data_IF_335762765887
#
_entry.id   IF_335762765887
#
_cell.length_a   1.000
_cell.length_b   1.000
_cell.length_c   1.000
_cell.angle_alpha   90.00
_cell.angle_beta   90.00
_cell.angle_gamma   90.00
#
_symmetry.space_group_name_H-M   'P 1'
#
loop_
_entity.id
_entity.type
_entity.pdbx_description
1 polymer ?
#
# COMPACT_ATOMS: atom_id res chain seq x y z
N UNK A 1 12.36 -20.59 7.55
CA UNK A 1 12.69 -19.41 6.87
C UNK A 1 13.89 -18.47 8.06
N UNK A 2 15.13 -18.51 8.25
CA UNK A 2 16.11 -18.06 9.03
C UNK A 2 16.47 -16.58 8.73
N UNK A 3 16.24 -15.85 9.96
CA UNK A 3 16.86 -14.48 10.04
C UNK A 3 17.29 -14.49 10.82
N UNK A 4 18.67 -13.58 10.14
CA UNK A 4 20.05 -12.79 11.15
C UNK A 4 19.43 -12.10 11.97
N UNK A 5 18.76 -11.69 12.35
CA UNK A 5 18.36 -10.50 12.93
C UNK A 5 17.92 -11.36 14.41
N UNK A 6 17.50 -12.69 14.48
CA UNK A 6 16.95 -13.47 15.68
C UNK A 6 18.07 -13.86 16.31
N UNK A 7 19.40 -13.79 15.63
CA UNK A 7 20.90 -14.11 16.15
C UNK A 7 21.56 -13.28 17.04
N UNK A 8 21.22 -11.80 16.28
CA UNK A 8 21.47 -10.70 17.12
C UNK A 8 20.93 -10.35 18.72
N UNK A 9 21.09 -11.46 19.54
CA UNK A 9 21.26 -10.53 20.81
C UNK A 9 22.40 -10.01 20.67
N UNK A 10 22.86 -8.79 20.99
CA UNK A 10 23.90 -7.98 21.56
C UNK A 10 25.08 -8.37 22.07
N UNK A 11 25.45 -9.69 22.88
CA UNK A 11 26.08 -10.51 23.26
C UNK A 11 26.88 -11.38 21.91
N UNK A 12 26.28 -11.71 21.20
CA UNK A 12 27.35 -12.49 20.16
C UNK A 12 27.99 -11.78 18.95
N UNK A 13 27.22 -10.95 18.77
CA UNK A 13 28.30 -9.66 17.83
C UNK A 13 28.69 -8.53 18.81
N UNK A 14 29.09 -8.81 20.15
CA UNK A 14 30.10 -7.67 21.28
C UNK A 14 31.40 -8.69 21.53
N UNK A 15 32.25 -8.42 20.66
CA UNK A 15 33.32 -8.94 20.74
C UNK A 15 34.42 -9.98 20.08
N UNK A 16 33.49 -10.73 19.68
CA UNK A 16 34.69 -12.09 18.72
C UNK A 16 34.30 -12.32 17.89
N UNK A 17 33.47 -11.78 16.84
CA UNK A 17 32.96 -11.99 15.38
C UNK A 17 31.14 -12.43 15.06
N UNK A 18 31.27 -12.79 14.00
CA UNK A 18 30.05 -13.97 13.62
C UNK A 18 30.49 -15.29 13.88
N UNK A 19 29.28 -15.96 14.61
CA UNK A 19 29.62 -17.22 14.88
C UNK A 19 28.96 -18.13 13.97
N UNK A 20 28.11 -17.64 12.76
CA UNK A 20 27.03 -18.72 11.91
C UNK A 20 26.08 -17.95 11.81
N UNK A 21 25.05 -18.81 11.08
CA UNK A 21 24.07 -18.50 10.88
C UNK A 21 22.83 -20.00 11.34
N UNK A 22 21.57 -19.68 12.14
CA UNK A 22 20.86 -20.85 12.39
C UNK A 22 20.24 -21.41 11.26
N UNK A 23 19.61 -22.65 10.93
CA UNK A 23 19.26 -23.13 9.96
C UNK A 23 17.92 -23.80 10.77
N UNK A 24 17.38 -23.09 12.02
CA UNK A 24 16.10 -23.24 12.47
C UNK A 24 15.95 -22.14 13.24
N UNK A 25 14.67 -21.58 13.94
CA UNK A 25 14.26 -20.61 14.67
C UNK A 25 14.60 -21.07 16.15
N UNK A 26 15.75 -20.34 16.66
CA UNK A 26 16.22 -20.39 18.02
C UNK A 26 15.28 -19.59 19.10
N UNK A 27 14.91 -19.97 19.77
CA UNK A 27 13.81 -19.37 21.39
C UNK A 27 15.34 -18.74 22.17
N UNK A 28 14.99 -17.76 22.65
CA UNK A 28 16.02 -17.21 24.17
C UNK A 28 16.54 -18.44 24.52
N UNK A 29 16.17 -19.19 25.06
CA UNK A 29 16.77 -20.34 25.67
C UNK A 29 16.66 -21.53 25.35
N UNK A 30 16.56 -21.84 24.34
CA UNK A 30 16.44 -23.42 23.41
C UNK A 30 18.38 -23.52 22.66
N UNK A 31 18.50 -24.26 22.52
CA UNK A 31 19.70 -24.42 21.42
C UNK A 31 19.25 -24.84 20.05
N UNK A 32 19.80 -24.58 19.13
CA UNK A 32 19.39 -24.72 17.62
C UNK A 32 20.41 -25.16 16.75
N UNK A 33 20.85 -25.55 15.56
CA UNK A 33 21.61 -25.97 14.74
C UNK A 33 22.50 -24.25 14.46
N UNK A 34 23.61 -24.47 13.90
CA UNK A 34 24.48 -23.15 14.02
C UNK A 34 25.45 -23.85 12.62
N UNK A 35 25.46 -23.41 11.71
CA UNK A 35 26.03 -23.38 10.07
C UNK A 35 27.08 -22.42 10.68
N UNK A 36 28.51 -23.06 10.67
CA UNK A 36 29.60 -21.96 10.86
C UNK A 36 30.46 -21.36 9.69
N UNK A 37 30.94 -22.85 9.23
CA UNK A 37 32.05 -22.15 7.69
C UNK A 37 31.50 -23.23 6.55
N UNK A 38 32.10 -23.23 5.72
CA UNK A 38 31.72 -24.35 4.59
C UNK A 38 30.38 -24.81 4.27
N UNK A 39 29.21 -24.53 5.04
CA UNK A 39 27.84 -24.69 4.94
C UNK A 39 27.18 -23.92 3.21
N UNK A 40 26.67 -24.86 2.83
CA UNK A 40 25.24 -23.64 1.67
C UNK A 40 23.94 -23.74 2.53
N UNK A 41 23.51 -22.91 2.42
CA UNK A 41 22.00 -21.99 3.28
C UNK A 41 21.29 -21.73 1.51
N UNK A 42 20.42 -22.39 2.20
CA UNK A 42 18.83 -22.23 1.02
C UNK A 42 18.00 -21.33 0.97
N UNK A 43 17.51 -20.56 0.45
CA UNK A 43 15.84 -19.63 0.72
C UNK A 43 16.30 -18.81 2.11
N UNK A 44 17.48 -17.74 1.52
CA UNK A 44 17.87 -17.10 3.10
C UNK A 44 16.71 -16.10 3.93
N UNK A 45 16.12 -15.34 3.27
CA UNK A 45 15.21 -14.42 3.26
C UNK A 45 15.91 -12.90 4.22
N UNK A 46 17.26 -13.24 4.11
CA UNK A 46 17.88 -12.84 4.70
C UNK A 46 18.53 -11.50 4.01
N UNK A 47 18.07 -11.02 3.14
CA UNK A 47 18.64 -9.50 1.76
C UNK A 47 17.48 -8.92 2.00
N UNK A 48 18.01 -7.44 2.38
CA UNK A 48 16.65 -6.66 2.82
C UNK A 48 16.15 -6.52 1.23
N UNK A 49 15.04 -6.52 1.40
CA UNK A 49 13.99 -6.45 -0.29
C UNK A 49 14.36 -5.22 -0.82
N UNK A 50 15.02 -5.89 -1.78
CA UNK A 50 15.65 -4.79 -2.50
C UNK A 50 14.79 -4.61 -4.12
N UNK A 51 14.07 -3.44 -3.90
CA UNK A 51 13.27 -2.88 -4.80
C UNK A 51 14.20 -2.66 -6.33
N UNK A 52 13.27 -3.08 -7.33
CA UNK A 52 13.82 -2.52 -8.97
C UNK A 52 12.33 -1.91 -9.54
N UNK A 53 12.69 -1.31 -10.51
CA UNK A 53 11.55 -0.40 -11.18
C UNK A 53 11.62 -1.08 -12.74
N UNK A 54 10.40 -1.25 -13.56
CA UNK A 54 10.85 -1.27 -14.33
C UNK A 54 10.55 0.14 -15.35
N UNK A 55 10.30 0.53 -17.05
CA UNK A 55 10.34 1.55 -17.29
C UNK A 55 9.11 2.19 -16.77
N UNK A 56 8.81 3.50 -17.05
CA UNK A 56 7.63 4.22 -17.00
C UNK A 56 6.71 3.85 -18.39
N UNK A 57 5.01 3.26 -18.21
CA UNK A 57 4.21 3.27 -19.03
C UNK A 57 3.02 4.37 -18.49
N UNK A 58 2.74 5.17 -19.68
CA UNK A 58 1.74 5.97 -19.89
C UNK A 58 0.14 5.19 -20.33
N UNK A 59 -0.99 5.72 -19.43
CA UNK A 59 -2.16 5.21 -19.50
C UNK A 59 -3.21 6.23 -19.97
N UNK A 60 -2.51 7.59 -19.99
CA UNK A 60 -3.24 8.97 -20.34
C UNK A 60 -2.30 10.00 -20.84
N UNK A 61 -2.51 10.15 -22.39
CA UNK A 61 -1.59 10.96 -23.07
C UNK A 61 -2.55 12.40 -22.56
N UNK A 62 -2.73 13.62 -22.45
CA UNK A 62 -3.46 14.75 -22.64
C UNK A 62 -4.91 14.37 -22.65
N UNK A 63 -6.17 14.84 -22.34
CA UNK A 63 -5.76 16.22 -21.61
C UNK A 63 -5.46 15.51 -19.87
N UNK A 64 -4.72 16.24 -19.21
CA UNK A 64 -4.12 16.58 -17.96
C UNK A 64 -4.87 15.72 -16.49
N UNK A 65 -4.35 14.36 -16.00
CA UNK A 65 -5.32 14.16 -15.25
C UNK A 65 -5.30 14.29 -13.92
N UNK A 66 -6.46 14.62 -12.75
CA UNK A 66 -6.37 14.69 -11.67
C UNK A 66 -7.45 13.20 -10.73
N UNK A 67 -7.06 13.43 -9.52
CA UNK A 67 -7.47 12.14 -8.86
C UNK A 67 -7.27 11.01 -9.53
N UNK A 68 -6.77 9.65 -9.01
CA UNK A 68 -6.82 8.78 -9.53
C UNK A 68 -6.69 7.62 -8.41
N UNK A 69 -7.27 5.87 -8.60
CA UNK A 69 -6.92 5.35 -7.39
C UNK A 69 -6.72 3.93 -8.63
N UNK A 70 -6.04 3.08 -8.20
CA UNK A 70 -5.75 1.74 -8.65
C UNK A 70 -6.08 0.47 -8.23
N UNK A 71 -6.88 -0.65 -8.50
CA UNK A 71 -7.42 -1.80 -8.09
C UNK A 71 -6.92 -2.91 -8.76
N UNK A 72 -6.50 -4.52 -8.43
CA UNK A 72 -5.63 -5.05 -9.21
C UNK A 72 -7.30 -6.11 -9.10
N UNK A 73 -7.52 -6.98 -10.29
CA UNK A 73 -8.71 -7.52 -10.87
C UNK A 73 -7.90 -8.85 -10.96
N UNK A 74 -7.77 -9.77 -9.72
CA UNK A 74 -7.18 -10.92 -9.77
C UNK A 74 -8.33 -12.34 -10.92
N UNK A 75 -9.18 -12.10 -10.86
CA UNK A 75 -9.89 -12.91 -12.08
C UNK A 75 -9.32 -12.55 -13.45
N UNK A 76 -9.30 -11.82 -14.22
CA UNK A 76 -8.70 -11.23 -14.93
C UNK A 76 -7.30 -10.79 -15.23
N UNK A 77 -6.64 -11.08 -14.08
CA UNK A 77 -5.38 -10.72 -13.99
C UNK A 77 -4.69 -9.22 -14.81
N UNK A 78 -5.46 -8.44 -13.90
CA UNK A 78 -5.31 -7.23 -15.00
C UNK A 78 -5.31 -5.65 -13.76
N UNK A 79 -4.60 -4.51 -14.19
CA UNK A 79 -4.39 -3.70 -13.19
C UNK A 79 -5.62 -2.86 -14.05
N UNK A 80 -6.53 -1.53 -13.36
CA UNK A 80 -7.39 -0.87 -13.67
C UNK A 80 -6.81 -0.34 -12.65
N UNK A 81 -6.80 1.14 -13.52
CA UNK A 81 -6.60 2.50 -13.14
C UNK A 81 -8.06 3.45 -12.78
N UNK A 82 -8.72 3.94 -12.31
CA UNK A 82 -9.44 4.95 -12.49
C UNK A 82 -8.86 6.54 -12.23
N UNK A 83 -9.32 7.47 -13.07
CA UNK A 83 -8.97 8.68 -13.06
C UNK A 83 -9.89 10.12 -13.22
N UNK A 84 -9.82 11.08 -13.36
CA UNK A 84 -10.91 11.91 -13.50
C UNK A 84 -9.53 12.99 -14.65
N UNK A 85 -9.80 13.34 -15.94
CA UNK A 85 -9.34 13.88 -16.94
C UNK A 85 -9.97 15.72 -16.82
N UNK A 86 -8.78 16.73 -17.36
CA UNK A 86 -9.04 17.95 -17.29
C UNK A 86 -10.09 18.22 -18.15
N UNK A 87 -10.59 17.55 -18.82
CA UNK A 87 -11.96 17.63 -19.73
C UNK A 87 -13.28 17.44 -19.07
N UNK A 88 -13.25 17.34 -17.69
CA UNK A 88 -13.93 16.85 -16.68
C UNK A 88 -14.46 15.25 -16.73
N UNK A 89 -13.92 14.01 -17.25
CA UNK A 89 -14.76 13.00 -17.20
C UNK A 89 -13.74 12.36 -16.27
N UNK A 90 -14.81 11.32 -15.63
CA UNK A 90 -14.18 10.22 -14.95
C UNK A 90 -13.66 9.00 -16.25
N UNK A 91 -12.31 8.30 -16.43
CA UNK A 91 -12.24 7.07 -17.31
C UNK A 91 -11.13 6.36 -16.52
N UNK A 92 -11.89 5.21 -16.63
CA UNK A 92 -10.50 3.88 -16.23
C UNK A 92 -10.21 3.14 -17.21
N UNK A 93 -8.73 2.66 -17.41
CA UNK A 93 -7.83 2.06 -18.29
C UNK A 93 -7.79 0.54 -17.71
N UNK A 94 -7.44 -0.33 -18.38
CA UNK A 94 -7.51 -1.74 -18.12
C UNK A 94 -5.75 -1.80 -18.67
N UNK A 95 -4.87 -2.49 -17.49
CA UNK A 95 -3.47 -2.55 -17.63
C UNK A 95 -2.99 -3.81 -17.93
N UNK A 96 -2.47 -4.45 -18.24
CA UNK A 96 -1.44 -5.69 -18.57
C UNK A 96 -0.29 -5.59 -17.84
N UNK A 97 0.30 -6.83 -16.59
CA UNK A 97 2.04 -6.39 -16.27
C UNK A 97 2.65 -8.00 -16.73
N UNK A 98 3.63 -7.32 -17.50
CA UNK A 98 4.22 -8.39 -17.98
C UNK A 98 5.76 -8.38 -17.63
N UNK A 99 6.31 -9.53 -16.77
CA UNK A 99 7.89 -9.07 -16.57
C UNK A 99 7.80 -7.59 -15.71
N UNK A 100 8.41 -6.17 -16.52
CA UNK A 100 9.00 -5.32 -16.14
C UNK A 100 8.11 -3.96 -16.90
N UNK A 101 7.28 -4.59 -17.53
CA UNK A 101 6.53 -3.07 -18.41
C UNK A 101 5.08 -3.67 -18.03
N UNK A 102 3.99 -2.21 -18.58
CA UNK A 102 2.77 -2.45 -18.41
C UNK A 102 2.63 -2.23 -19.21
N UNK A 103 1.30 -2.54 -20.31
CA UNK A 103 0.74 -2.20 -21.63
C UNK A 103 -0.93 -1.88 -21.16
N UNK A 104 -1.52 -0.76 -21.66
CA UNK A 104 -2.57 -0.69 -21.42
C UNK A 104 -3.41 -0.18 -22.28
N UNK A 105 -4.75 -0.61 -22.13
CA UNK A 105 -5.89 -0.41 -23.43
C UNK A 105 -6.51 0.99 -23.37
N UNK A 106 -7.42 0.96 -24.79
CA UNK A 106 -7.77 2.04 -24.11
C UNK A 106 -8.90 2.64 -23.42
N UNK A 107 -8.61 3.75 -23.04
CA UNK A 107 -9.19 4.12 -21.68
C UNK A 107 -11.28 4.29 -22.30
N UNK A 108 -11.88 3.86 -20.99
CA UNK A 108 -12.93 3.68 -20.86
C UNK A 108 -13.92 4.72 -20.06
N UNK A 109 -14.71 5.94 -20.38
CA UNK A 109 -15.51 6.51 -19.77
C UNK A 109 -16.36 6.01 -18.89
N UNK A 110 -16.63 6.45 -17.51
CA UNK A 110 -17.42 6.11 -16.71
C UNK A 110 -17.95 6.99 -16.07
N UNK A 111 -17.81 8.36 -16.42
CA UNK A 111 -18.70 9.56 -16.00
C UNK A 111 -18.55 10.65 -17.29
N UNK A 112 -19.27 11.13 -16.92
CA UNK A 112 -19.53 12.68 -18.35
C UNK A 112 -19.46 13.94 -17.61
N UNK A 113 -18.86 14.04 -16.30
CA UNK A 113 -18.81 14.80 -15.63
C UNK A 113 -17.72 15.17 -14.48
N UNK A 114 -16.85 15.98 -14.61
CA UNK A 114 -15.78 16.15 -13.26
C UNK A 114 -15.88 15.14 -12.41
N UNK A 115 -15.52 14.56 -11.81
CA UNK A 115 -15.44 12.76 -10.95
C UNK A 115 -14.21 12.98 -9.89
N UNK A 116 -13.56 14.59 -9.08
CA UNK A 116 -12.84 14.34 -8.30
C UNK A 116 -13.25 13.23 -6.97
N UNK A 117 -12.10 12.87 -5.76
CA UNK A 117 -12.11 12.04 -5.33
C UNK A 117 -12.28 10.57 -4.98
N UNK A 118 -12.04 10.20 -6.42
CA UNK A 118 -12.01 8.40 -6.70
C UNK A 118 -11.30 7.65 -5.93
N UNK A 119 -11.85 6.72 -6.04
CA UNK A 119 -11.54 5.37 -5.08
C UNK A 119 -11.97 4.30 -5.88
N UNK A 120 -11.32 3.13 -5.92
CA UNK A 120 -11.19 2.13 -6.32
C UNK A 120 -11.46 0.86 -5.52
N UNK A 121 -12.16 -0.54 -6.02
CA UNK A 121 -11.96 -1.69 -5.50
C UNK A 121 -12.36 -2.70 -6.32
N UNK A 122 -11.24 -4.48 -6.14
CA UNK A 122 -12.16 -5.26 -6.75
C UNK A 122 -12.85 -5.63 -5.62
N UNK A 123 -13.98 -6.78 -6.07
CA UNK A 123 -14.61 -7.22 -5.92
C UNK A 123 -14.82 -8.53 -5.98
N UNK A 124 -14.13 -9.48 -5.50
CA UNK A 124 -13.35 -10.90 -5.58
C UNK A 124 -14.90 -12.12 -5.70
N UNK A 125 -16.09 -12.00 -4.95
CA UNK A 125 -17.09 -12.51 -4.86
C UNK A 125 -18.07 -12.49 -6.32
N UNK A 126 -18.20 -10.89 -6.61
CA UNK A 126 -18.69 -10.71 -7.76
C UNK A 126 -17.67 -10.61 -9.08
N UNK A 127 -16.49 -10.53 -8.39
CA UNK A 127 -15.33 -10.56 -9.87
C UNK A 127 -15.83 -9.32 -10.62
N UNK A 128 -15.78 -8.24 -10.05
CA UNK A 128 -16.24 -6.66 -10.52
C UNK A 128 -15.07 -5.69 -9.73
N UNK A 129 -14.83 -5.04 -10.67
CA UNK A 129 -14.14 -3.50 -10.42
C UNK A 129 -15.53 -2.57 -10.15
N UNK A 130 -15.51 -2.07 -8.43
CA UNK A 130 -16.10 -0.77 -8.22
C UNK A 130 -15.44 0.56 -7.80
N UNK A 131 -15.82 1.58 -8.42
CA UNK A 131 -15.58 2.76 -8.65
C UNK A 131 -15.92 3.79 -7.94
N UNK A 132 -15.80 4.30 -7.02
CA UNK A 132 -16.56 5.45 -6.48
C UNK A 132 -16.11 6.80 -6.62
N UNK A 133 -16.73 7.66 -6.93
CA UNK A 133 -16.33 9.36 -7.20
C UNK A 133 -17.53 10.28 -6.84
N UNK A 134 -16.94 11.61 -6.52
CA UNK A 134 -17.93 12.88 -6.52
C UNK A 134 -18.22 13.17 -7.76
N UNK A 135 -19.90 13.02 -8.01
CA UNK A 135 -20.41 13.92 -8.91
C UNK A 135 -20.25 15.35 -8.76
N UNK A 136 -19.85 15.97 -9.82
CA UNK A 136 -19.96 17.95 -9.07
C UNK A 136 -20.97 18.38 -10.10
N UNK A 137 -21.88 17.51 -11.12
CA UNK A 137 -22.58 18.51 -11.98
C UNK A 137 -23.99 18.15 -11.93
N UNK A 138 -24.23 17.05 -11.58
CA UNK A 138 -25.77 16.63 -11.35
C UNK A 138 -26.10 16.72 -10.20
N UNK A 139 -26.85 17.93 -10.40
CA UNK A 139 -27.91 18.16 -8.87
C UNK A 139 -28.77 16.55 -8.52
N UNK A 140 -28.90 16.15 -7.57
CA UNK A 140 -27.89 16.54 -6.25
C UNK A 140 -26.54 16.32 -6.49
N UNK A 141 -25.48 17.13 -5.86
CA UNK A 141 -24.14 16.82 -5.92
C UNK A 141 -23.89 15.63 -5.12
N UNK A 142 -22.50 14.79 -5.56
CA UNK A 142 -22.68 13.57 -4.42
C UNK A 142 -22.07 12.36 -4.69
N UNK A 143 -21.76 11.33 -3.95
CA UNK A 143 -20.93 10.21 -4.00
C UNK A 143 -21.84 9.03 -5.02
N UNK A 144 -21.31 8.98 -5.83
CA UNK A 144 -21.77 8.11 -6.95
C UNK A 144 -20.21 6.79 -7.24
N UNK A 145 -21.36 5.93 -7.06
CA UNK A 145 -20.41 4.55 -7.45
C UNK A 145 -20.94 3.67 -9.02
N UNK A 146 -20.36 3.24 -9.81
CA UNK A 146 -20.14 2.17 -10.82
C UNK A 146 -19.54 0.88 -11.03
N UNK A 147 -20.15 -0.18 -11.45
CA UNK A 147 -19.44 -1.11 -11.52
C UNK A 147 -19.30 -1.29 -12.76
N UNK A 148 -17.67 -2.01 -12.96
CA UNK A 148 -17.35 -2.20 -13.87
C UNK A 148 -16.71 -3.85 -14.01
N UNK A 149 -17.14 -4.30 -15.71
CA UNK A 149 -16.50 -5.78 -15.92
C UNK A 149 -15.40 -5.65 -16.62
N UNK A 150 -14.33 -6.25 -16.21
CA UNK A 150 -13.22 -5.93 -17.38
C UNK A 150 -12.67 -7.45 -18.50
N UNK A 151 -12.68 -7.09 -19.30
CA UNK A 151 -12.67 -8.02 -20.54
C UNK A 151 -11.35 -7.37 -21.27
N UNK A 152 -10.92 -8.81 -21.57
CA UNK A 152 -9.22 -8.64 -22.33
C UNK A 152 -8.36 -7.03 -21.44
N UNK A 153 -8.25 -6.57 -22.39
CA UNK A 153 -7.65 -4.88 -22.18
C UNK A 153 -8.85 -3.82 -22.05
N UNK A 154 -10.01 -4.17 -21.49
CA UNK A 154 -11.49 -3.28 -22.07
C UNK A 154 -12.21 -3.36 -20.21
N UNK A 155 -13.01 -2.55 -20.23
CA UNK A 155 -13.89 -2.18 -19.30
C UNK A 155 -15.15 -1.73 -19.82
N UNK A 156 -16.02 -2.58 -19.64
CA UNK A 156 -17.45 -1.99 -19.22
C UNK A 156 -18.29 -1.55 -18.11
N UNK A 157 -19.14 -0.23 -17.68
CA UNK A 157 -19.93 -0.36 -16.88
C UNK A 157 -20.98 -0.57 -16.97
N UNK A 158 -21.87 -0.44 -15.98
CA UNK A 158 -23.54 -0.58 -14.97
C UNK A 158 -23.96 0.54 -15.46
N UNK A 159 -25.02 1.24 -15.22
CA UNK A 159 -25.43 2.78 -15.20
C UNK A 159 -24.76 3.29 -12.62
N UNK A 160 -24.60 4.32 -12.87
CA UNK A 160 -23.82 4.63 -11.48
C UNK A 160 -25.26 4.94 -10.76
N UNK A 161 -24.56 4.81 -9.93
CA UNK A 161 -25.91 4.58 -8.52
C UNK A 161 -25.28 5.33 -7.28
N UNK A 162 -25.88 6.45 -6.58
CA UNK A 162 -25.75 7.43 -5.46
C UNK A 162 -25.93 6.72 -4.39
N UNK A 163 -24.71 6.85 -3.86
CA UNK A 163 -24.33 6.12 -2.05
C UNK A 163 -24.01 7.41 -1.26
N UNK A 164 -24.26 8.80 -1.85
CA UNK A 164 -24.34 10.22 -0.80
C UNK A 164 -24.95 10.89 -1.43
N UNK A 165 -25.82 11.69 -1.09
CA UNK A 165 -26.79 12.61 -1.86
C UNK A 165 -26.47 14.22 -1.28
N UNK A 166 -25.57 14.25 -0.60
CA UNK A 166 -24.48 15.46 -0.10
C UNK A 166 -23.47 15.31 -0.73
N UNK A 167 -22.69 16.77 -0.88
CA UNK A 167 -21.06 16.97 -1.02
C UNK A 167 -20.19 16.05 -0.23
N UNK A 168 -19.83 15.11 -0.66
CA UNK A 168 -18.66 14.15 -0.28
C UNK A 168 -16.83 14.88 -0.82
N UNK A 169 -16.03 14.45 0.22
CA UNK A 169 -15.00 14.30 -0.20
C UNK A 169 -13.93 13.56 0.75
N UNK A 170 -12.83 13.64 0.08
CA UNK A 170 -11.71 12.43 0.64
C UNK A 170 -12.53 10.83 0.77
N UNK A 171 -12.63 10.75 -0.25
CA UNK A 171 -13.01 8.85 -0.54
C UNK A 171 -12.39 7.91 -0.43
N UNK A 172 -11.92 7.27 -0.07
CA UNK A 172 -11.13 5.91 0.24
C UNK A 172 -12.14 4.75 0.31
N UNK A 173 -12.02 3.87 -0.38
CA UNK A 173 -13.08 2.28 -0.44
C UNK A 173 -11.80 0.75 -0.20
N UNK A 174 -12.07 -0.10 0.85
CA UNK A 174 -11.86 -1.32 0.87
C UNK A 174 -12.78 -2.81 0.48
N UNK A 175 -12.25 -3.95 0.13
CA UNK A 175 -13.26 -5.13 0.10
C UNK A 175 -13.02 -5.54 1.13
N UNK A 176 -14.05 -6.30 1.79
CA UNK A 176 -14.55 -7.18 3.00
C UNK A 176 -14.37 -8.51 2.53
N UNK A 177 -13.65 -9.42 2.34
CA UNK A 177 -13.72 -10.47 1.52
C UNK A 177 -14.83 -11.61 3.19
N UNK A 178 -14.44 -11.38 3.59
CA UNK A 178 -15.53 -12.55 4.63
C UNK A 178 -17.00 -11.78 4.69
N UNK A 179 -17.36 -10.95 4.62
CA UNK A 179 -18.54 -10.07 4.30
C UNK A 179 -18.96 -10.11 2.59
N UNK A 180 -18.08 -10.74 1.97
CA UNK A 180 -18.58 -10.19 0.74
C UNK A 180 -19.24 -8.72 0.31
N UNK A 181 -18.56 -7.91 0.76
CA UNK A 181 -18.99 -6.46 0.70
C UNK A 181 -17.71 -5.14 0.40
N UNK A 182 -17.83 -4.54 -0.19
CA UNK A 182 -17.29 -3.00 -0.50
C UNK A 182 -17.57 -2.40 0.91
N UNK A 183 -16.40 -1.42 0.83
CA UNK A 183 -16.76 -0.49 2.34
C UNK A 183 -16.07 0.86 1.67
N UNK A 184 -17.01 2.20 1.64
CA UNK A 184 -16.42 2.91 1.05
C UNK A 184 -16.45 4.63 2.91
N UNK A 185 -15.19 4.46 2.56
CA UNK A 185 -15.65 5.68 3.81
C UNK A 185 -14.81 7.18 3.31
N UNK A 186 -15.81 8.30 3.31
CA UNK A 186 -15.65 9.32 3.21
C UNK A 186 -15.86 10.64 4.04
N UNK A 187 -15.67 11.64 3.48
CA UNK A 187 -15.92 12.73 4.68
C UNK A 187 -17.27 13.23 3.93
N UNK A 188 -18.65 13.35 4.80
CA UNK A 188 -19.99 13.32 4.48
C UNK A 188 -20.46 14.71 5.02
N UNK A 189 -21.73 14.70 5.57
CA UNK A 189 -22.26 16.14 5.54
C UNK A 189 -21.87 16.19 7.27
N UNK A 190 -21.80 17.84 7.51
CA UNK A 190 -21.41 18.75 8.64
C UNK A 190 -19.62 18.14 8.74
N UNK A 191 -19.08 17.61 7.64
CA UNK A 191 -17.53 17.17 7.50
C UNK A 191 -17.28 15.95 9.19
N UNK A 192 -18.34 15.03 8.95
CA UNK A 192 -17.88 13.98 9.34
C UNK A 192 -17.49 12.99 9.09
N UNK A 193 -16.36 11.80 9.25
CA UNK A 193 -16.30 10.91 8.46
C UNK A 193 -17.29 9.82 8.64
N UNK A 194 -17.61 9.51 7.35
CA UNK A 194 -18.58 8.45 7.68
C UNK A 194 -18.42 7.12 6.52
N UNK A 195 -18.93 5.98 6.84
CA UNK A 195 -18.65 4.38 6.17
C UNK A 195 -19.74 4.41 5.74
N UNK A 196 -20.48 3.49 4.63
CA UNK A 196 -21.30 2.73 3.94
C UNK A 196 -20.59 1.71 3.13
N UNK A 197 -21.56 0.51 3.60
CA UNK A 197 -21.50 -0.74 2.81
C UNK A 197 -22.39 -0.54 1.45
N UNK A 198 -21.64 -0.74 0.82
CA UNK A 198 -22.14 -1.74 -0.67
C UNK A 198 -22.28 -2.93 -1.35
N UNK A 199 -23.16 -3.25 -1.60
CA UNK A 199 -23.48 -4.88 -2.14
C UNK A 199 -23.94 -4.92 -3.83
N UNK A 200 -22.85 -5.47 -4.34
CA UNK A 200 -22.30 -5.49 -5.86
C UNK A 200 -23.56 -6.78 -6.03
N UNK A 201 -24.35 -6.56 -7.40
CA UNK A 201 -25.21 -7.89 -7.93
C UNK A 201 -25.36 -7.50 -10.06
N UNK A 202 -24.50 -8.14 -10.18
CA UNK A 202 -24.28 -8.08 -11.77
C UNK A 202 -23.53 -7.30 -11.90
N UNK A 203 -24.07 -6.00 -12.82
CA UNK A 203 -23.30 -4.93 -13.13
C UNK A 203 -24.02 -3.65 -12.29
N UNK A 204 -24.39 -3.88 -11.22
CA UNK A 204 -25.32 -2.80 -10.37
C UNK A 204 -24.52 -2.76 -8.94
N UNK A 205 -24.69 -2.08 -7.61
CA UNK A 205 -24.43 -1.82 -6.24
C UNK A 205 -25.72 -1.12 -6.00
N UNK A 206 -25.89 -1.58 -4.68
CA UNK A 206 -26.95 -1.09 -3.31
C UNK A 206 -25.72 -0.67 -2.48
N UNK A 207 -26.34 -0.31 -1.55
CA UNK A 207 -25.59 0.76 -0.41
C UNK A 207 -26.63 0.43 0.65
N UNK A 208 -26.41 0.49 2.11
CA UNK A 208 -26.70 0.02 3.06
C UNK A 208 -27.33 1.69 3.61
N UNK A 209 -26.82 1.80 5.02
CA UNK A 209 -27.28 3.15 6.13
C UNK A 209 -25.75 3.51 6.43
N UNK A 210 -25.40 4.54 6.03
CA UNK A 210 -24.26 5.32 6.11
C UNK A 210 -24.28 5.59 7.73
N UNK A 211 -22.99 4.90 8.06
CA UNK A 211 -22.38 5.28 9.71
C UNK A 211 -21.70 6.06 9.93
N UNK A 212 -21.66 6.94 10.93
CA UNK A 212 -20.75 7.89 11.21
C UNK A 212 -19.42 7.46 12.46
N UNK A 213 -18.37 7.74 11.73
CA UNK A 213 -17.47 6.92 12.31
C UNK A 213 -16.52 7.75 13.04
N UNK A 214 -16.48 9.34 12.94
CA UNK A 214 -16.15 10.42 13.79
C UNK A 214 -16.86 11.32 13.75
N UNK A 215 -16.83 12.39 14.64
CA UNK A 215 -18.09 13.49 14.93
C UNK A 215 -17.23 14.61 14.39
N UNK A 216 -16.77 14.71 13.88
CA UNK A 216 -14.84 15.80 13.79
C UNK A 216 -14.21 15.84 12.06
N UNK A 217 -13.94 17.16 11.91
CA UNK A 217 -13.77 17.49 10.45
C UNK A 217 -12.58 16.10 10.68
N UNK A 218 -12.51 15.56 9.27
CA UNK A 218 -11.28 15.06 8.71
C UNK A 218 -11.29 14.97 7.36
N UNK A 219 -9.62 15.31 7.36
CA UNK A 219 -8.87 15.18 5.90
C UNK A 219 -8.84 13.95 5.34
N UNK A 220 -7.71 13.61 4.64
CA UNK A 220 -7.13 12.30 4.33
C UNK A 220 -7.29 11.21 4.89
N UNK A 221 -7.82 10.33 4.43
CA UNK A 221 -8.01 8.74 4.46
C UNK A 221 -7.71 7.60 4.22
N UNK A 222 -6.87 6.67 4.61
CA UNK A 222 -6.40 5.46 4.27
C UNK A 222 -7.56 4.19 4.96
N UNK A 223 -8.11 3.58 4.05
CA UNK A 223 -8.57 1.91 4.90
C UNK A 223 -7.97 0.37 3.81
N UNK A 224 -8.33 -0.23 4.84
CA UNK A 224 -7.93 -1.74 4.43
C UNK A 224 -8.23 -2.66 5.31
N UNK A 225 -8.63 -4.11 4.48
CA UNK A 225 -9.21 -4.39 5.38
C UNK A 225 -8.03 -5.77 6.32
N UNK A 226 -8.07 -6.23 7.23
CA UNK A 226 -7.58 -7.03 7.98
C UNK A 226 -8.21 -8.34 8.17
N UNK A 227 -7.49 -9.27 7.15
CA UNK A 227 -7.92 -10.66 6.53
C UNK A 227 -8.20 -11.15 7.98
N UNK A 228 -6.77 -11.37 8.97
CA UNK A 228 -6.91 -12.22 10.21
C UNK A 228 -8.10 -11.76 11.31
N UNK A 229 -8.26 -10.66 11.68
CA UNK A 229 -9.47 -9.94 12.27
C UNK A 229 -10.47 -9.86 11.57
N UNK A 230 -10.54 -10.07 10.97
CA UNK A 230 -11.83 -9.95 9.79
C UNK A 230 -12.39 -8.59 9.99
N UNK A 231 -11.51 -7.76 9.92
CA UNK A 231 -12.33 -5.86 10.27
C UNK A 231 -11.74 -5.19 9.12
N UNK A 232 -12.34 -4.38 9.22
CA UNK A 232 -11.77 -2.94 8.68
C UNK A 232 -11.05 -1.97 9.46
N UNK A 233 -9.93 -1.37 8.85
CA UNK A 233 -9.36 -0.59 9.64
C UNK A 233 -8.91 1.07 8.95
N UNK A 234 -9.94 1.88 9.45
CA UNK A 234 -9.69 3.15 8.93
C UNK A 234 -9.20 4.20 9.45
N UNK A 235 -7.51 4.65 9.18
CA UNK A 235 -7.05 5.65 9.56
C UNK A 235 -7.83 7.33 8.76
N UNK A 236 -7.36 8.19 9.02
CA UNK A 236 -7.96 9.33 9.22
C UNK A 236 -6.57 10.64 9.75
N UNK A 237 -6.35 12.02 9.10
CA UNK A 237 -5.83 13.01 9.33
C UNK A 237 -7.29 13.87 9.93
N UNK A 238 -7.20 14.40 11.39
CA UNK A 238 -8.50 14.90 11.87
C UNK A 238 -7.97 16.86 11.85
N UNK A 239 -8.84 17.68 11.76
CA UNK A 239 -8.33 19.36 11.54
C UNK A 239 -8.30 19.65 13.20
N UNK A 240 -8.30 18.62 13.97
CA UNK A 240 -7.50 18.77 15.19
C UNK A 240 -6.34 18.38 15.90
N UNK A 241 -5.30 18.56 14.45
CA UNK A 241 -3.83 18.66 14.64
C UNK A 241 -3.81 17.02 14.94
N UNK A 242 -4.60 15.91 15.10
CA UNK A 242 -4.13 14.56 15.61
C UNK A 242 -4.66 13.63 13.76
N UNK A 243 -3.96 11.85 14.27
CA UNK A 243 -3.66 11.03 13.39
C UNK A 243 -5.34 10.17 14.39
N UNK A 244 -6.08 9.74 14.29
CA UNK A 244 -7.05 8.51 14.62
C UNK A 244 -7.26 7.37 13.61
N UNK A 245 -7.40 6.18 14.21
CA UNK A 245 -7.74 4.88 13.43
C UNK A 245 -9.12 4.40 14.35
N UNK A 246 -9.80 3.47 13.59
CA UNK A 246 -10.74 2.88 14.43
C UNK A 246 -10.82 1.96 13.28
N UNK A 247 -11.64 0.66 14.14
CA UNK A 247 -11.79 -0.85 13.55
C UNK A 247 -13.80 -1.01 12.99
N UNK A 248 -13.40 -0.90 11.88
CA UNK A 248 -15.06 -1.52 11.51
C UNK A 248 -15.13 -3.37 11.36
N UNK A 249 -16.70 -3.09 12.03
CA UNK A 249 -17.22 -4.70 11.42
C UNK A 249 -18.07 -4.53 10.59
N UNK A 250 -18.24 -5.24 9.51
CA UNK A 250 -19.39 -5.35 8.66
C UNK A 250 -20.65 -6.48 9.02
N UNK A 251 -21.36 -6.39 8.79
CA UNK A 251 -23.12 -6.98 9.31
C UNK A 251 -23.82 -7.31 8.51
N UNK A 252 -24.31 -7.56 7.39
CA UNK A 252 -24.98 -7.73 6.35
C UNK A 252 -25.24 -6.52 4.91
N UNK A 253 -25.57 -5.53 5.09
CA UNK A 253 -25.48 -3.82 4.29
C UNK A 253 -25.18 -3.08 5.53
N UNK A 254 -25.26 -3.13 6.60
CA UNK A 254 -24.38 -2.25 7.81
C UNK A 254 -23.16 -2.15 8.52
N UNK A 255 -22.27 -1.24 8.49
CA UNK A 255 -20.99 -1.42 9.61
C UNK A 255 -21.39 -0.61 10.74
N UNK A 256 -20.29 -0.78 11.47
CA UNK A 256 -20.45 -0.11 12.79
C UNK A 256 -18.50 -0.34 13.22
N UNK A 257 -18.48 1.05 14.19
CA UNK A 257 -16.72 1.00 14.30
C UNK A 257 -16.87 1.00 15.98
N UNK A 258 -15.79 0.57 16.45
CA UNK A 258 -15.24 0.48 17.46
C UNK A 258 -14.87 2.28 17.92
N UNK A 259 -14.38 2.44 19.08
CA UNK A 259 -14.00 3.87 19.78
C UNK A 259 -12.57 4.26 18.77
N UNK A 260 -12.72 5.12 18.00
CA UNK A 260 -11.89 5.65 17.26
C UNK A 260 -10.40 6.27 18.69
N UNK A 261 -8.96 5.66 18.27
CA UNK A 261 -7.93 5.89 18.72
C UNK A 261 -6.91 6.42 17.96
N UNK A 262 -6.59 7.60 19.11
CA UNK A 262 -5.32 8.63 18.88
C UNK A 262 -4.05 8.07 18.46
N UNK A 263 -3.62 7.91 16.86
CA UNK A 263 -2.21 7.61 16.97
C UNK A 263 -1.40 8.25 17.03
N UNK A 264 -1.65 10.25 16.48
CA UNK A 264 -0.83 10.60 16.77
C UNK A 264 -1.03 11.99 17.22
N UNK A 265 -0.38 13.03 17.88
CA UNK A 265 -0.84 14.44 18.68
C UNK A 265 -0.52 15.89 17.58
N UNK A 266 -0.09 15.30 16.60
CA UNK A 266 0.11 16.15 15.62
C UNK A 266 -0.21 16.50 14.46
N UNK A 267 -0.19 17.47 13.56
CA UNK A 267 -0.97 17.84 12.16
C UNK A 267 -0.23 16.49 10.92
N UNK A 268 -0.83 16.35 10.65
CA UNK A 268 -0.45 15.06 9.30
C UNK A 268 -1.61 15.32 8.24
N UNK A 269 -1.02 15.27 7.21
CA UNK A 269 -1.82 14.03 5.97
C UNK A 269 -1.39 13.14 5.42
N UNK A 270 -1.92 13.29 3.99
CA UNK A 270 -1.24 11.91 3.00
C UNK A 270 -1.27 10.87 3.73
N UNK A 271 -2.56 10.12 4.27
CA UNK A 271 -2.47 9.00 5.23
C UNK A 271 -2.73 7.98 4.23
N UNK A 272 -2.34 6.97 4.58
CA UNK A 272 -2.69 5.70 3.30
C UNK A 272 -1.92 4.19 4.27
N UNK A 273 -2.83 3.19 4.21
CA UNK A 273 -2.86 2.07 5.34
C UNK A 273 -2.94 1.04 4.29
N UNK A 274 -1.93 0.32 4.92
CA UNK A 274 -1.85 -1.36 4.16
C UNK A 274 -1.70 -2.61 5.12
N UNK A 275 -2.64 -3.34 4.81
CA UNK A 275 -2.23 -4.38 5.89
C UNK A 275 -1.10 -5.68 5.76
N UNK A 276 -0.29 -6.25 6.19
CA UNK A 276 0.66 -6.92 5.94
C UNK A 276 0.14 -8.31 6.73
N UNK A 277 -0.26 -9.26 5.82
CA UNK A 277 -0.86 -10.45 6.41
C UNK A 277 0.20 -11.77 6.94
N UNK A 278 1.60 -11.26 6.76
CA UNK A 278 2.71 -11.90 7.46
C UNK A 278 2.60 -11.89 8.37
N UNK A 279 3.33 -10.23 8.73
CA UNK A 279 3.23 -9.95 10.30
C UNK A 279 1.64 -9.73 11.08
N UNK A 280 0.43 -10.16 10.40
CA UNK A 280 -0.78 -9.88 11.19
C UNK A 280 -0.59 -8.33 11.82
N UNK A 281 -0.37 -7.20 11.28
CA UNK A 281 -0.60 -5.84 11.37
C UNK A 281 -1.14 -5.13 9.91
N UNK A 282 -1.06 -3.77 10.87
CA UNK A 282 -1.59 -2.76 9.77
C UNK A 282 -0.75 -1.78 9.83
N UNK A 283 -0.18 -1.61 8.52
CA UNK A 283 0.68 -0.08 8.68
C UNK A 283 0.24 0.72 8.08
N UNK A 284 0.61 2.15 9.25
CA UNK A 284 -0.31 3.14 8.35
C UNK A 284 0.87 4.43 8.53
N UNK A 285 0.83 4.80 6.91
CA UNK A 285 2.02 5.88 7.12
C UNK A 285 1.51 6.85 6.40
N UNK A 286 2.27 7.86 6.77
CA UNK A 286 1.35 9.73 6.71
C UNK A 286 2.78 10.36 6.66
N UNK A 287 2.10 11.71 6.19
CA UNK A 287 3.27 12.79 5.94
C UNK A 287 3.10 13.50 7.35
N UNK A 288 4.33 13.95 8.33
CA UNK A 288 4.27 14.67 9.32
C UNK A 288 4.13 16.13 8.97
N UNK A 289 2.97 16.68 8.94
CA UNK A 289 3.22 18.37 8.36
C UNK A 289 3.57 19.48 9.35
N UNK A 290 3.95 18.97 10.88
CA UNK A 290 4.65 19.69 11.77
C UNK A 290 5.74 19.66 11.54
N UNK A 291 6.82 18.81 11.16
CA UNK A 291 8.15 18.01 11.16
C UNK A 291 8.54 18.00 10.00
N UNK A 292 8.53 18.99 9.32
CA UNK A 292 9.57 19.34 7.83
C UNK A 292 8.44 18.53 7.01
N UNK A 293 7.37 18.11 6.98
CA UNK A 293 6.56 16.72 6.16
C UNK A 293 6.94 15.32 5.79
N UNK A 294 8.00 15.09 7.24
CA UNK A 294 8.50 14.00 6.87
C UNK A 294 7.78 12.79 6.97
N UNK A 295 8.20 11.49 5.94
CA UNK A 295 7.35 10.38 6.08
C UNK A 295 7.95 9.53 7.11
N UNK A 296 6.76 9.29 8.25
CA UNK A 296 6.50 8.47 8.79
C UNK A 296 5.28 7.61 9.42
N UNK A 297 5.52 6.09 10.09
CA UNK A 297 4.74 5.25 10.28
C UNK A 297 4.48 4.80 11.81
N UNK A 298 3.33 4.36 11.70
CA UNK A 298 2.61 3.38 13.03
C UNK A 298 2.65 1.79 12.72
N UNK A 299 2.91 1.16 13.02
CA UNK A 299 2.32 -0.07 12.72
C UNK A 299 1.00 -0.76 14.41
N UNK A 300 0.09 -0.32 13.40
CA UNK A 300 -1.11 -1.36 14.33
C UNK A 300 -1.47 -2.52 14.50
N UNK A 301 -2.22 -2.80 15.51
CA UNK A 301 -2.62 -4.39 16.08
C UNK A 301 -3.63 -4.15 16.43
N UNK A 302 -5.26 -5.22 15.71
CA UNK A 302 -6.34 -5.26 15.47
C UNK A 302 -6.34 -6.11 16.88
N UNK A 303 -7.59 -5.74 17.96
CA UNK A 303 -8.02 -7.14 18.93
C UNK A 303 -9.50 -6.94 19.23
N UNK A 304 -10.55 -7.88 18.45
CA UNK A 304 -12.03 -7.44 18.34
C UNK A 304 -12.54 -5.77 17.93
N UNK A 305 -12.73 -4.62 18.25
CA UNK A 305 -13.34 -3.90 17.81
C UNK A 305 -12.11 -2.55 18.34
N UNK A 306 -11.01 -2.69 18.82
CA UNK A 306 -10.16 -1.90 19.45
C UNK A 306 -8.72 -2.01 17.83
N UNK A 307 -8.40 -0.72 18.52
CA UNK A 307 -6.64 -0.85 17.84
C UNK A 307 -5.72 -0.38 18.58
N UNK A 308 -4.38 -0.34 18.53
CA UNK A 308 -3.42 -0.22 19.30
C UNK A 308 -2.36 -0.31 18.31
N UNK A 309 -1.32 0.96 18.92
CA UNK A 309 -0.04 0.87 17.66
C UNK A 309 1.44 1.08 18.91
N UNK A 310 2.30 0.66 17.54
CA UNK A 310 3.80 0.49 18.25
C UNK A 310 4.30 1.40 18.65
N UNK A 311 5.86 1.91 18.37
CA UNK A 311 6.24 3.23 18.25
C UNK A 311 6.29 3.31 17.18
N UNK A 312 6.57 4.88 16.32
CA UNK A 312 6.86 5.66 15.47
C UNK A 312 8.05 5.33 15.20
N UNK A 313 7.94 5.08 13.68
CA UNK A 313 8.86 4.68 12.65
C UNK A 313 9.09 5.82 12.02
N UNK A 314 10.54 5.96 11.19
CA UNK A 314 10.55 6.98 10.10
C UNK A 314 11.48 6.41 8.46
N UNK A 315 10.23 6.30 7.60
CA UNK A 315 11.05 6.10 6.16
C UNK A 315 11.41 7.29 5.38
N UNK A 316 11.23 8.54 5.87
CA UNK A 316 12.00 9.91 5.24
C UNK A 316 12.36 10.86 6.19
N UNK A 317 13.24 11.37 6.18
CA UNK A 317 13.55 12.69 6.85
C UNK A 317 13.14 14.29 5.89
N UNK A 318 13.57 13.94 4.60
CA UNK A 318 13.51 15.13 3.31
C UNK A 318 12.25 15.93 3.52
N UNK A 319 10.67 15.56 3.40
CA UNK A 319 9.59 15.19 3.38
C UNK A 319 9.52 14.60 2.35
N UNK A 320 8.04 14.06 2.46
CA UNK A 320 7.12 13.71 1.46
C UNK A 320 5.95 13.79 1.05
N UNK A 321 5.31 13.92 -0.48
CA UNK A 321 4.18 13.83 -0.43
C UNK A 321 3.61 12.75 -1.58
N UNK A 322 1.89 12.70 -2.02
CA UNK A 322 1.55 11.81 -2.58
C UNK A 322 1.92 9.88 -1.78
N UNK A 323 1.74 10.11 -1.17
CA UNK A 323 2.08 8.75 0.20
C UNK A 323 1.43 7.46 -0.68
N UNK A 324 1.77 6.35 -1.17
CA UNK A 324 0.77 5.33 -0.98
C UNK A 324 1.47 4.10 -0.60
N UNK A 325 0.67 2.89 0.12
CA UNK A 325 1.47 2.06 0.73
C UNK A 325 0.62 0.96 0.43
N UNK A 326 0.95 -0.66 -0.09
CA UNK A 326 0.96 -1.57 -0.60
C UNK A 326 1.14 -3.08 0.00
N UNK A 327 0.74 -3.92 0.11
CA UNK A 327 1.54 -4.97 0.86
C UNK A 327 2.04 -5.95 -0.57
N UNK A 328 3.14 -6.04 -0.40
CA UNK A 328 3.71 -7.17 -1.73
C UNK A 328 3.67 -9.07 -0.59
N UNK A 329 2.95 -9.44 -1.90
CA UNK A 329 2.49 -11.00 -1.32
C UNK A 329 3.30 -12.01 -1.01
N UNK A 330 4.16 -11.71 -2.38
CA UNK A 330 5.32 -12.86 -2.50
C UNK A 330 6.89 -12.69 -1.76
N UNK A 331 6.98 -11.13 -1.43
CA UNK A 331 7.95 -10.37 -0.58
C UNK A 331 7.59 -10.94 1.11
N UNK A 332 5.85 -10.91 0.83
CA UNK A 332 5.93 -10.58 2.16
C UNK A 332 5.77 -9.23 3.30
N UNK A 333 6.00 -8.49 2.63
CA UNK A 333 6.74 -7.04 2.99
C UNK A 333 6.34 -5.85 2.24
N UNK A 334 5.40 -4.54 3.39
CA UNK A 334 5.08 -3.19 2.74
C UNK A 334 6.11 -2.57 1.98
N UNK A 335 5.50 -1.76 0.73
CA UNK A 335 6.39 -1.14 0.32
C UNK A 335 5.27 0.45 0.08
N UNK A 336 5.85 1.00 0.14
CA UNK A 336 5.58 2.50 0.66
C UNK A 336 6.38 3.49 -0.84
N UNK A 337 5.63 3.93 -1.25
CA UNK A 337 5.75 4.87 -2.32
C UNK A 337 5.50 6.17 -2.64
N UNK A 338 6.44 7.21 -2.45
CA UNK A 338 6.01 8.58 -2.43
C UNK A 338 7.12 9.93 -3.11
N UNK A 339 6.62 10.88 -3.27
CA UNK A 339 7.55 12.29 -3.90
C UNK A 339 8.67 12.32 -2.70
N UNK A 340 9.90 12.19 -3.22
CA UNK A 340 10.67 12.57 -2.10
C UNK A 340 11.23 13.93 -2.48
N UNK A 341 11.17 15.03 -1.71
CA UNK A 341 11.33 16.50 -1.59
C UNK A 341 12.73 16.64 -1.19
N UNK A 342 13.39 15.99 -0.53
CA UNK A 342 14.76 15.67 -0.09
C UNK A 342 15.72 15.15 -1.20
N UNK A 343 15.00 14.47 -2.52
CA UNK A 343 16.10 14.21 -3.61
C UNK A 343 15.24 15.05 -4.28
N UNK A 344 15.84 16.11 -4.40
CA UNK A 344 15.12 16.69 -5.89
C UNK A 344 13.51 16.87 -6.51
N UNK A 345 12.94 15.87 -5.42
CA UNK A 345 11.33 15.58 -5.74
C UNK A 345 10.81 14.56 -6.47
N UNK A 346 11.86 13.80 -6.84
CA UNK A 346 12.36 12.16 -7.44
C UNK A 346 11.03 11.98 -6.52
N UNK A 347 10.25 10.93 -7.50
CA UNK A 347 9.43 9.53 -7.37
C UNK A 347 10.22 8.46 -6.73
N UNK A 348 10.09 8.33 -5.18
CA UNK A 348 10.85 7.06 -4.86
C UNK A 348 9.91 5.99 -3.82
N UNK A 349 10.45 4.41 -3.92
CA UNK A 349 10.06 3.74 -3.21
C UNK A 349 10.63 3.37 -1.96
N UNK A 350 10.13 2.37 -0.94
CA UNK A 350 10.81 2.35 0.03
C UNK A 350 10.34 0.86 0.35
N UNK A 351 10.86 0.30 0.75
CA UNK A 351 10.18 -1.16 1.59
C UNK A 351 10.01 -1.41 3.04
N UNK A 352 9.46 -1.74 3.84
CA UNK A 352 8.71 -1.50 4.95
C UNK A 352 8.38 -3.12 5.72
N UNK A 353 9.71 -3.80 6.26
CA UNK A 353 9.99 -4.72 7.02
C UNK A 353 9.06 -4.43 8.80
N UNK A 354 8.01 -5.43 8.56
CA UNK A 354 7.53 -5.26 9.71
C UNK A 354 8.10 -6.33 10.89
N UNK A 355 8.45 -6.42 12.13
CA UNK A 355 8.79 -7.07 13.01
C UNK A 355 8.49 -6.17 14.50
N UNK A 356 7.13 -7.24 15.07
CA UNK A 356 6.58 -7.18 16.23
C UNK A 356 5.46 -5.88 15.83
N UNK A 357 5.72 -4.59 16.26
CA UNK A 357 4.81 -3.78 16.52
C UNK A 357 5.99 -1.89 15.75
N UNK A 358 7.15 -2.53 15.16
CA UNK A 358 7.72 -1.55 14.30
C UNK A 358 8.35 -1.92 13.33
N UNK A 359 8.54 -1.07 12.86
CA UNK A 359 9.10 -0.86 11.36
C UNK A 359 10.41 -0.71 10.63
N UNK A 360 11.06 -1.63 9.83
CA UNK A 360 12.41 -1.39 9.50
C UNK A 360 12.50 -0.75 7.98
N UNK A 361 13.15 0.07 7.52
CA UNK A 361 13.42 0.24 6.08
C UNK A 361 14.46 0.12 5.27
N UNK A 362 14.33 -0.57 4.15
CA UNK A 362 15.32 -0.96 2.69
C UNK A 362 15.91 0.29 2.19
N UNK A 363 16.56 -0.32 1.61
CA UNK A 363 17.54 1.24 0.82
C UNK A 363 16.10 1.89 0.09
N UNK A 364 15.67 2.86 -0.28
CA UNK A 364 15.11 4.01 -1.25
C UNK A 364 15.34 3.46 -2.63
N UNK A 365 14.41 3.42 -3.68
CA UNK A 365 14.61 3.37 -5.55
C UNK A 365 14.11 4.41 -5.73
N UNK A 366 14.55 5.48 -6.04
CA UNK A 366 14.39 6.28 -7.23
C UNK A 366 13.72 5.42 -8.50
N UNK A 367 12.56 5.51 -8.32
CA UNK A 367 11.68 4.31 -10.03
C UNK A 367 11.18 5.84 -10.75
N UNK A 368 11.04 6.90 -10.30
CA UNK A 368 11.01 7.74 -11.36
C UNK A 368 12.12 9.27 -11.10
N UNK A 369 12.64 9.66 -12.15
CA UNK A 369 13.20 10.87 -11.87
C UNK A 369 12.73 12.20 -11.94
N UNK A 370 11.45 12.29 -11.95
CA UNK A 370 10.41 13.53 -11.61
C UNK A 370 9.53 13.05 -10.57
N UNK A 371 9.11 14.57 -10.82
CA UNK A 371 7.99 14.55 -9.56
C UNK A 371 6.28 14.64 -10.03
N UNK A 372 5.50 13.96 -8.93
CA UNK A 372 4.27 13.16 -9.07
C UNK A 372 3.39 13.42 -8.07
N UNK A 373 2.01 13.59 -8.71
CA UNK A 373 0.98 14.26 -7.82
C UNK A 373 -0.35 12.46 -7.77
N UNK A 374 -0.91 12.40 -6.68
CA UNK A 374 -1.60 11.36 -6.49
C UNK A 374 -1.50 10.00 -6.75
N UNK A 375 -0.40 10.31 -5.67
CA UNK A 375 0.13 8.13 -6.32
C UNK A 375 -1.22 7.68 -5.39
N UNK A 376 -1.14 6.22 -6.44
CA UNK A 376 -2.21 5.38 -6.04
C UNK A 376 -1.37 3.85 -6.34
N UNK A 377 -1.56 2.79 -5.16
CA UNK A 377 -0.07 1.36 -5.78
C UNK A 377 -1.11 0.34 -5.16
N UNK A 378 -0.74 -1.08 -6.02
CA UNK A 378 -1.36 -2.08 -6.00
C UNK A 378 -0.51 -3.00 -6.14
N UNK A 379 -0.88 -4.41 -5.71
CA UNK A 379 0.11 -5.95 -6.22
C UNK A 379 -0.91 -6.34 -7.13
N UNK A 380 0.21 -6.78 -8.23
CA UNK A 380 -0.38 -7.98 -8.99
C UNK A 380 0.27 -9.34 -8.55
N UNK A 381 -0.60 -10.24 -8.01
CA UNK A 381 -0.32 -11.67 -7.69
C UNK A 381 0.16 -12.72 -8.78
N UNK A 382 -0.43 -12.16 -9.89
CA UNK A 382 0.09 -13.00 -11.63
C UNK A 382 1.22 -12.78 -11.38
N UNK A 383 1.63 -11.43 -11.60
CA UNK A 383 3.65 -10.97 -11.99
C UNK A 383 4.05 -10.62 -11.23
N UNK A 384 3.52 -10.93 -9.84
CA UNK A 384 4.36 -10.58 -8.31
C UNK A 384 5.26 -9.18 -8.48
N UNK A 385 4.59 -8.08 -8.56
CA UNK A 385 4.68 -7.11 -9.46
C UNK A 385 4.01 -6.00 -8.18
N UNK A 386 4.58 -4.47 -7.85
CA UNK A 386 3.58 -3.63 -7.18
C UNK A 386 3.46 -2.60 -8.33
N UNK A 387 2.56 -2.72 -9.01
CA UNK A 387 1.77 -1.37 -9.81
C UNK A 387 1.71 0.40 -8.90
N UNK A 388 2.38 1.67 -9.13
CA UNK A 388 2.51 2.67 -9.14
C UNK A 388 2.07 3.28 -10.22
N UNK A 389 0.59 3.83 -9.75
CA UNK A 389 -0.24 5.01 -10.34
C UNK A 389 0.51 6.26 -10.12
N UNK A 390 0.21 7.26 -11.27
CA UNK A 390 0.82 8.89 -10.46
C UNK A 390 0.12 9.41 -11.61
N UNK A 391 0.08 11.16 -11.42
CA UNK A 391 0.10 12.32 -12.24
C UNK A 391 1.51 12.48 -11.86
N UNK A 392 2.20 12.29 -13.88
CA UNK A 392 3.74 12.90 -13.90
C UNK A 392 3.38 14.62 -14.06
N UNK A 393 3.50 15.22 -13.47
CA UNK A 393 3.67 16.68 -13.30
C UNK A 393 4.80 17.27 -14.03
N UNK A 394 6.15 16.30 -14.20
CA UNK A 394 7.21 16.78 -14.85
C UNK A 394 7.11 16.41 -16.82
N UNK A 395 6.08 15.89 -17.02
CA UNK A 395 5.52 15.42 -18.09
C UNK A 395 4.14 16.20 -18.61
N UNK A 396 3.36 16.96 -18.31
CA UNK A 396 2.32 18.10 -19.00
C UNK A 396 1.37 17.35 -18.08
N UNK A 397 1.44 16.69 -17.14
CA UNK A 397 0.54 16.42 -15.91
C UNK A 397 -0.32 14.83 -16.67
N UNK A 398 0.42 13.86 -17.33
CA UNK A 398 -0.16 12.73 -18.01
C UNK A 398 -0.12 11.84 -17.02
N UNK A 399 -1.08 10.31 -17.46
CA UNK A 399 -1.41 9.81 -16.43
C UNK A 399 -0.18 8.68 -16.77
N UNK A 400 0.38 8.17 -15.55
CA UNK A 400 1.57 7.18 -15.81
C UNK A 400 2.20 6.27 -14.59
N UNK A 401 2.29 4.70 -14.79
CA UNK A 401 2.36 4.43 -14.00
C UNK A 401 4.26 3.50 -13.97
N UNK A 402 4.58 2.83 -12.85
CA UNK A 402 5.63 2.08 -13.00
C UNK A 402 5.71 0.78 -12.46
N UNK A 403 5.74 -0.49 -12.76
CA UNK A 403 6.23 -1.81 -12.24
C UNK A 403 7.29 -1.74 -11.34
N UNK A 404 6.89 -2.45 -9.99
CA UNK A 404 7.93 -2.53 -8.74
C UNK A 404 8.28 -4.06 -9.04
N UNK A 405 9.13 -4.42 -8.48
CA UNK A 405 9.34 -5.77 -7.83
C UNK A 405 10.59 -5.72 -6.06
N UNK A 406 9.95 -6.40 -5.51
CA UNK A 406 10.88 -6.58 -4.57
C UNK A 406 11.92 -7.93 -5.16
N UNK A 407 13.05 -8.28 -4.31
CA UNK A 407 13.99 -9.38 -4.82
C UNK A 407 14.37 -9.58 -3.16
N UNK A 408 14.14 -11.06 -2.89
CA UNK A 408 15.14 -11.51 -1.67
C UNK A 408 16.20 -12.34 -2.02
N UNK A 409 16.08 -12.60 -3.64
CA UNK A 409 16.84 -13.24 -4.14
C UNK A 409 18.37 -12.77 -4.22
N UNK A 410 19.78 -13.57 -3.81
CA UNK A 410 20.99 -13.05 -4.09
C UNK A 410 21.36 -13.18 -4.79
N UNK A 411 22.20 -12.06 -5.30
CA UNK A 411 23.05 -11.75 -6.81
C UNK A 411 24.10 -13.12 -6.78
N UNK A 412 24.12 -13.60 -8.11
CA UNK A 412 24.56 -14.82 -8.25
C UNK A 412 26.09 -14.81 -8.34
N UNK A 413 27.11 -15.41 -7.63
CA UNK A 413 28.60 -14.75 -7.22
C UNK A 413 29.20 -13.36 -6.54
N UNK A 414 28.17 -13.05 -5.79
CA UNK A 414 28.17 -11.58 -5.26
C UNK A 414 28.72 -11.89 -3.49
N UNK A 415 29.72 -11.53 -3.41
CA UNK A 415 29.72 -11.78 -1.40
C UNK A 415 29.30 -10.41 -0.49
N UNK A 416 28.69 -11.23 0.33
CA UNK A 416 27.52 -10.44 1.37
C UNK A 416 28.79 -10.39 2.53
N UNK A 417 27.92 -9.08 3.11
CA UNK A 417 28.70 -9.06 4.37
C UNK A 417 27.10 -8.93 5.61
N UNK A 418 27.55 -8.95 6.66
CA UNK A 418 26.26 -9.13 7.33
C UNK A 418 26.61 -7.37 8.55
N UNK A 419 25.10 -6.80 8.35
CA UNK A 419 25.17 -5.33 8.79
C UNK A 419 25.02 -5.46 10.10
N UNK A 420 24.93 -4.02 10.32
CA UNK A 420 24.95 -3.36 11.53
C UNK A 420 23.58 -3.95 12.53
N UNK A 421 22.17 -4.30 11.80
CA UNK A 421 21.17 -4.12 11.73
C UNK A 421 20.83 -6.18 11.44
N UNK A 422 21.74 -6.55 11.31
CA UNK A 422 21.97 -8.13 11.33
C UNK A 422 21.56 -8.69 10.04
N UNK A 423 21.25 -7.97 8.95
CA UNK A 423 20.80 -8.02 7.34
C UNK A 423 22.02 -8.39 6.83
N UNK A 424 22.20 -9.08 5.76
CA UNK A 424 23.15 -9.58 4.69
C UNK A 424 22.96 -8.82 3.24
N UNK A 425 24.05 -7.98 3.21
CA UNK A 425 23.88 -6.86 1.94
C UNK A 425 25.64 -7.31 1.33
N UNK A 426 25.42 -6.78 0.15
CA UNK A 426 26.55 -6.44 -1.02
C UNK A 426 27.21 -5.30 -0.38
N UNK A 427 27.08 -4.22 0.70
CA UNK A 427 27.71 -3.39 0.97
C UNK A 427 28.76 -4.07 1.97
N UNK A 428 29.87 -3.46 1.51
CA UNK A 428 31.26 -3.83 1.77
C UNK A 428 30.96 -3.67 3.84
N UNK A 429 30.98 -4.74 4.94
CA UNK A 429 31.16 -4.49 5.87
C UNK A 429 32.48 -5.43 6.64
N UNK A 430 32.76 -5.19 8.21
CA UNK A 430 34.17 -6.31 8.43
C UNK A 430 34.03 -7.43 9.01
N UNK A 431 32.22 -8.20 8.28
CA UNK A 431 31.77 -9.70 9.09
C UNK A 431 31.57 -9.73 7.39
N UNK A 432 32.00 -10.49 6.59
CA UNK A 432 31.41 -11.43 5.90
C UNK A 432 30.74 -12.23 6.19
N UNK A 433 29.83 -12.52 4.99
CA UNK A 433 28.98 -13.61 5.47
C UNK A 433 28.93 -14.65 4.76
N UNK A 434 28.92 -14.69 3.01
CA UNK A 434 29.62 -15.92 2.54
C UNK A 434 29.19 -15.11 0.99
N UNK A 435 29.58 -15.95 -0.21
CA UNK A 435 29.13 -16.00 -1.49
C UNK A 435 27.70 -16.86 -2.16
N UNK A 436 27.29 -15.71 -2.91
CA UNK A 436 25.91 -16.65 -3.58
C UNK A 436 26.38 -17.55 -4.32
N UNK A 437 25.55 -18.62 -4.34
CA UNK A 437 25.85 -19.87 -5.18
C UNK A 437 24.72 -19.96 -6.61
N UNK A 438 23.67 -18.98 -6.10
CA UNK A 438 22.02 -19.13 -6.78
C UNK A 438 21.61 -18.12 -6.47
N UNK A 439 20.04 -17.74 -6.86
CA UNK A 439 19.79 -16.76 -6.08
C UNK A 439 18.79 -17.28 -4.90
N UNK A 440 18.53 -18.33 -4.56
CA UNK A 440 18.38 -18.56 -3.08
C UNK A 440 19.15 -19.23 -2.27
N UNK A 441 20.60 -19.78 -2.51
CA UNK A 441 21.58 -19.96 -1.97
C UNK A 441 22.72 -19.62 -1.81
N UNK A 442 23.39 -19.44 -0.53
CA UNK A 442 24.61 -18.83 -0.35
C UNK A 442 25.63 -19.86 0.30
N UNK A 443 27.03 -19.86 -0.15
CA UNK A 443 28.35 -20.35 0.74
C UNK A 443 28.67 -19.35 1.35
N UNK A 444 28.39 -20.20 2.95
CA UNK A 444 29.02 -18.75 4.19
C UNK A 444 30.41 -19.31 4.51
N UNK A 445 31.37 -18.13 4.66
CA UNK A 445 32.51 -17.64 4.67
C UNK A 445 33.02 -17.37 6.33
N UNK A 446 33.27 -17.98 7.05
CA UNK A 446 33.59 -17.52 8.34
C UNK A 446 35.06 -16.95 8.31
#
# INVERSE_FOLDING_TARGET
TLRLGQIASTAILGNTGFVGITDEAISSAASGSVIVQGGVITNTGLIPDALSAGAQSVYQVGPQIQWQAVAYDSTNNRVVVAYSDNNSTGKAAVGTVSGTTITWGTPVQFSSHNSPHIAISYDTNAQKIVIGYKDNVSSPYGGQAVVGTVSGTSISFGSPVQFAALDMTSLTMTYDANAQKTVFAYLGQSNYTQAIVGTVSGTSISFGTAYTVLSEYSGDKGITYDSTAQKVVLATATASTTGKAAVGTVSGTSISFGTAATFVSTQISEVSVSYNVAANKTLICYRADGLSNQGKTFIATVSGTSISFGAISEFDVGGVSAVSATYDVAAQTNVISFQDSGNSNYSTSVAATITGTTATYGSPLVFYAGAIQYSASTYSTTSNRIVVVYKDTANSNQGAANSLSLSNDLTIASDYYVQSDGTISTTSSTVPAGRALSTTSMLLEG
#
